data_IF_924834280583
#
_entry.id   IF_924834280583
#
_cell.length_a   1.000
_cell.length_b   1.000
_cell.length_c   1.000
_cell.angle_alpha   90.00
_cell.angle_beta   90.00
_cell.angle_gamma   90.00
#
_symmetry.space_group_name_H-M   'P 1'
#
loop_
_entity.id
_entity.type
_entity.pdbx_description
1 polymer ?
#
# COMPACT_ATOMS: atom_id res chain seq x y z
N UNK A 1 10.44 14.28 45.06
CA UNK A 1 10.74 13.68 43.78
C UNK A 1 9.78 13.61 42.89
N UNK A 2 9.16 12.62 43.54
CA UNK A 2 8.40 11.92 42.36
C UNK A 2 7.24 12.95 41.51
N UNK A 3 6.56 14.13 42.34
CA UNK A 3 6.30 14.74 41.84
C UNK A 3 6.78 15.87 41.12
N UNK A 4 7.77 16.09 40.96
CA UNK A 4 8.43 17.20 40.42
C UNK A 4 9.10 16.36 38.99
N UNK A 5 9.47 15.24 38.98
CA UNK A 5 9.69 14.34 37.53
C UNK A 5 8.52 14.10 36.76
N UNK A 6 7.24 13.81 37.65
CA UNK A 6 5.87 13.49 36.76
C UNK A 6 5.65 14.94 35.93
N UNK A 7 5.67 16.48 36.85
CA UNK A 7 5.39 17.80 36.49
C UNK A 7 6.65 17.71 35.13
N UNK A 8 7.85 17.93 35.19
CA UNK A 8 8.78 18.25 34.03
C UNK A 8 8.46 17.40 32.98
N UNK A 9 8.09 15.94 33.00
CA UNK A 9 7.54 15.34 31.93
C UNK A 9 6.22 15.96 31.28
N UNK A 10 5.12 16.30 32.04
CA UNK A 10 4.17 17.05 31.23
C UNK A 10 4.65 18.25 31.15
N UNK A 11 5.45 18.82 31.40
CA UNK A 11 5.75 19.93 30.85
C UNK A 11 6.25 19.99 29.44
N UNK A 12 7.39 18.47 29.54
CA UNK A 12 8.37 18.71 28.21
C UNK A 12 7.23 17.96 27.00
N UNK A 13 6.02 17.20 27.41
CA UNK A 13 5.56 16.87 26.18
C UNK A 13 4.41 17.61 26.16
N UNK A 14 4.12 18.67 26.53
CA UNK A 14 2.93 19.78 26.22
C UNK A 14 3.71 21.00 25.46
N UNK A 15 4.80 21.26 25.88
CA UNK A 15 6.27 22.21 25.03
C UNK A 15 6.42 21.48 23.32
N UNK A 16 6.49 20.10 23.19
CA UNK A 16 6.82 19.18 22.04
C UNK A 16 5.65 19.38 21.47
N UNK A 17 4.12 18.76 21.65
CA UNK A 17 3.19 19.14 20.91
C UNK A 17 2.44 20.72 20.78
N UNK A 18 3.12 21.49 21.63
CA UNK A 18 3.13 22.62 20.84
C UNK A 18 3.72 22.94 19.94
N UNK A 19 5.40 21.92 19.58
CA UNK A 19 5.77 22.67 18.81
C UNK A 19 5.86 22.17 17.69
N UNK A 20 5.24 20.57 17.27
CA UNK A 20 4.34 20.03 16.65
C UNK A 20 3.42 21.07 15.79
N UNK A 21 2.43 21.52 16.85
CA UNK A 21 1.10 21.72 16.58
C UNK A 21 1.34 23.42 15.74
N UNK A 22 2.49 23.81 16.05
CA UNK A 22 2.97 25.39 15.40
C UNK A 22 3.98 25.45 14.25
N UNK A 23 4.26 23.94 14.02
CA UNK A 23 5.52 23.54 12.75
C UNK A 23 4.34 22.81 11.57
N UNK A 24 4.07 23.26 10.22
CA UNK A 24 3.29 22.48 9.96
C UNK A 24 3.83 21.56 9.16
N UNK A 25 5.73 22.00 8.83
CA UNK A 25 6.68 20.77 8.49
C UNK A 25 6.51 19.93 8.90
N UNK A 26 6.90 19.58 10.54
CA UNK A 26 6.43 18.35 11.19
C UNK A 26 6.07 18.12 11.38
N UNK A 27 4.57 18.27 11.07
CA UNK A 27 3.12 17.48 10.92
C UNK A 27 3.51 16.66 9.98
N UNK A 28 3.51 17.47 8.87
CA UNK A 28 3.29 16.90 7.38
C UNK A 28 4.69 15.60 7.77
N UNK A 29 5.88 15.55 8.15
CA UNK A 29 6.73 14.78 8.08
C UNK A 29 6.24 13.86 9.23
N UNK A 30 5.50 14.04 10.10
CA UNK A 30 5.25 13.10 10.67
C UNK A 30 3.92 12.12 10.73
N UNK A 31 3.17 12.64 9.76
CA UNK A 31 2.17 12.26 9.14
C UNK A 31 2.27 10.86 7.79
N UNK A 32 3.91 11.64 7.19
CA UNK A 32 3.97 10.96 5.84
C UNK A 32 5.26 9.72 6.42
N UNK A 33 5.75 9.58 7.50
CA UNK A 33 6.19 8.30 8.18
C UNK A 33 5.69 7.48 8.98
N UNK A 34 3.88 7.57 9.24
CA UNK A 34 2.89 7.23 10.00
C UNK A 34 2.42 6.58 8.45
N UNK A 35 2.03 7.49 6.91
CA UNK A 35 1.17 6.27 6.06
C UNK A 35 2.53 6.16 5.79
N UNK A 36 3.91 6.14 5.42
CA UNK A 36 4.81 5.36 5.09
C UNK A 36 4.70 3.75 6.02
N UNK A 37 4.82 4.13 7.13
CA UNK A 37 4.47 2.73 8.18
C UNK A 37 3.63 1.62 7.79
N UNK A 38 2.30 2.63 7.48
CA UNK A 38 0.85 2.01 7.34
C UNK A 38 1.11 0.99 5.98
N UNK A 39 1.65 1.50 5.29
CA UNK A 39 1.92 0.92 3.85
C UNK A 39 2.30 -0.29 3.43
N UNK A 40 3.93 -0.02 4.34
CA UNK A 40 4.90 -0.96 4.34
C UNK A 40 4.47 -2.11 5.64
N UNK A 41 3.73 -1.67 6.58
CA UNK A 41 3.14 -2.86 7.23
C UNK A 41 1.94 -3.87 6.39
N UNK A 42 0.84 -3.00 5.97
CA UNK A 42 -0.47 -3.16 4.73
C UNK A 42 1.16 -4.85 3.50
N UNK A 43 1.61 -3.76 3.11
CA UNK A 43 2.42 -4.63 2.21
C UNK A 43 2.92 -6.20 2.40
N UNK A 44 3.24 -6.06 3.75
CA UNK A 44 4.16 -6.90 4.48
C UNK A 44 2.98 -8.23 4.79
N UNK A 45 1.53 -7.84 5.29
CA UNK A 45 0.56 -8.66 5.29
C UNK A 45 0.26 -8.88 4.26
N UNK A 46 -0.01 -8.78 2.98
CA UNK A 46 -0.44 -8.87 1.80
C UNK A 46 0.82 -10.12 1.39
N UNK A 47 1.94 -9.88 1.60
CA UNK A 47 3.09 -10.73 1.40
C UNK A 47 3.10 -11.93 2.27
N UNK A 48 2.65 -12.01 2.82
CA UNK A 48 2.60 -13.01 3.93
C UNK A 48 1.55 -14.01 3.63
N UNK A 49 0.08 -12.99 3.60
CA UNK A 49 -1.22 -13.92 2.81
C UNK A 49 -0.71 -14.72 1.39
N UNK A 50 -0.17 -14.00 0.69
CA UNK A 50 0.57 -14.46 -0.53
C UNK A 50 1.50 -15.84 -0.90
N UNK A 51 2.31 -15.85 0.53
CA UNK A 51 2.94 -16.69 0.52
C UNK A 51 1.98 -17.92 1.21
N UNK A 52 1.35 -17.75 2.03
CA UNK A 52 0.56 -18.78 2.76
C UNK A 52 -0.45 -19.52 1.32
N UNK A 53 -0.71 -19.01 0.72
CA UNK A 53 -1.68 -19.12 -0.77
C UNK A 53 -3.07 -18.20 -0.59
N UNK A 54 -3.34 -17.87 0.26
CA UNK A 54 -4.54 -17.32 0.94
C UNK A 54 -4.65 -15.92 0.00
N UNK A 55 -4.69 -15.93 -1.13
CA UNK A 55 -5.11 -15.05 -2.09
C UNK A 55 -6.70 -14.62 -2.27
N UNK A 56 -7.58 -15.33 -1.54
CA UNK A 56 -8.80 -15.42 -1.89
C UNK A 56 -9.71 -13.96 -2.48
N UNK A 57 -9.23 -13.36 -1.59
CA UNK A 57 -9.82 -12.05 -1.55
C UNK A 57 -8.80 -11.32 -2.31
N UNK A 58 -8.06 -11.38 -3.88
CA UNK A 58 -7.09 -10.57 -4.37
C UNK A 58 -7.89 -10.86 -5.80
N UNK A 59 -8.00 -9.98 -6.73
CA UNK A 59 -8.35 -10.23 -8.41
C UNK A 59 -7.50 -10.67 -9.24
N UNK A 60 -8.22 -11.98 -9.80
CA UNK A 60 -7.34 -12.72 -10.04
C UNK A 60 -7.72 -12.39 -11.76
N UNK A 61 -6.74 -12.37 -12.30
CA UNK A 61 -6.37 -12.52 -14.15
C UNK A 61 -5.76 -13.73 -15.00
N UNK A 62 -6.04 -14.98 -15.45
CA UNK A 62 -5.34 -15.70 -16.04
C UNK A 62 -5.90 -15.64 -17.42
N UNK A 63 -4.38 -15.89 -18.00
CA UNK A 63 -3.67 -15.49 -19.10
C UNK A 63 -4.09 -16.73 -20.23
N UNK A 64 -3.72 -16.84 -21.62
CA UNK A 64 -3.88 -17.83 -22.45
C UNK A 64 -3.15 -19.11 -22.24
N UNK A 65 -1.91 -18.64 -22.14
CA UNK A 65 -0.40 -19.07 -21.81
C UNK A 65 -0.58 -20.22 -20.10
N UNK A 66 -1.98 -19.77 -19.73
CA UNK A 66 -2.23 -20.59 -18.51
C UNK A 66 -1.24 -20.27 -17.44
N UNK A 67 -0.50 -19.11 -17.38
CA UNK A 67 -0.23 -18.23 -16.37
C UNK A 67 -1.17 -17.53 -15.39
N UNK A 68 -0.91 -16.78 -14.50
CA UNK A 68 -1.60 -15.55 -13.92
C UNK A 68 -1.44 -14.66 -13.30
N UNK A 69 -2.19 -13.84 -12.91
CA UNK A 69 -1.56 -12.69 -12.41
C UNK A 69 -2.65 -12.39 -11.00
N UNK A 70 -2.62 -11.91 -9.95
CA UNK A 70 -3.77 -12.02 -8.21
C UNK A 70 -2.97 -10.52 -7.66
N UNK A 71 -3.94 -9.18 -8.04
CA UNK A 71 -3.82 -8.26 -7.28
C UNK A 71 -4.51 -7.89 -6.50
N UNK A 72 -4.08 -7.23 -5.41
CA UNK A 72 -4.56 -6.88 -4.20
C UNK A 72 -4.67 -5.28 -4.25
N UNK A 73 -5.66 -4.06 -3.74
CA UNK A 73 -5.54 -2.57 -3.87
C UNK A 73 -5.60 -2.31 -2.23
N UNK A 74 -4.81 -1.44 -2.06
CA UNK A 74 -5.55 -0.25 -0.70
C UNK A 74 -5.79 1.19 -1.31
N UNK A 75 -6.69 1.75 -1.13
CA UNK A 75 -6.90 3.03 -1.57
C UNK A 75 -7.44 3.37 -0.18
N UNK A 76 -6.57 3.89 1.16
CA UNK A 76 -6.80 4.14 2.14
C UNK A 76 -8.13 6.15 2.48
N UNK A 77 -8.92 6.64 1.23
CA UNK A 77 -9.61 7.44 1.23
C UNK A 77 -10.55 7.82 2.34
N UNK A 78 -11.18 6.15 2.97
CA UNK A 78 -12.05 5.94 3.61
C UNK A 78 -11.95 5.43 5.43
N UNK A 79 -10.48 5.02 5.52
CA UNK A 79 -9.69 4.26 6.31
C UNK A 79 -8.31 5.05 7.71
N UNK A 80 -8.52 6.32 6.96
CA UNK A 80 -7.79 7.61 7.55
C UNK A 80 -6.44 7.11 8.00
N UNK A 81 -6.11 5.73 7.05
CA UNK A 81 -4.22 5.60 7.04
C UNK A 81 -3.45 5.86 5.96
N UNK A 82 -4.37 7.16 5.04
CA UNK A 82 -3.85 7.87 4.04
C UNK A 82 -2.41 7.40 2.61
N UNK A 83 -2.73 6.28 2.80
CA UNK A 83 -2.21 5.69 1.42
C UNK A 83 -2.57 4.95 0.31
N UNK A 84 -1.93 4.50 -0.68
CA UNK A 84 -2.34 4.06 -1.66
C UNK A 84 -1.34 3.06 -1.90
N UNK A 85 -1.56 1.61 -2.73
CA UNK A 85 -0.96 0.46 -2.75
C UNK A 85 -1.20 0.04 -3.59
N UNK A 86 -0.75 -0.58 -4.81
CA UNK A 86 -1.05 -1.93 -5.10
C UNK A 86 -0.43 -2.99 -4.87
N UNK A 87 -0.81 -3.94 -4.77
CA UNK A 87 0.56 -5.61 -4.92
C UNK A 87 0.18 -6.52 -6.08
N UNK A 88 1.03 -7.32 -6.82
CA UNK A 88 0.48 -8.40 -7.48
C UNK A 88 1.25 -9.52 -7.05
N UNK A 89 1.01 -10.63 -7.34
CA UNK A 89 1.68 -11.46 -7.33
C UNK A 89 1.49 -12.32 -8.84
N UNK A 90 2.35 -13.08 -8.93
CA UNK A 90 2.35 -13.78 -10.33
C UNK A 90 2.13 -15.75 -10.41
N UNK A 91 1.84 -16.48 -11.43
CA UNK A 91 2.04 -17.74 -10.97
C UNK A 91 3.26 -18.46 -10.94
N UNK A 92 4.59 -17.68 -11.27
CA UNK A 92 6.13 -17.74 -10.64
C UNK A 92 6.36 -17.27 -8.88
N UNK A 93 4.95 -16.56 -8.39
CA UNK A 93 5.32 -16.35 -7.03
C UNK A 93 6.32 -14.89 -6.73
N UNK A 94 5.99 -14.29 -8.09
CA UNK A 94 7.14 -13.27 -7.71
C UNK A 94 5.89 -11.90 -7.43
N UNK A 95 6.36 -11.27 -6.24
CA UNK A 95 5.50 -10.53 -5.51
C UNK A 95 6.11 -9.01 -6.20
N UNK A 96 5.08 -8.38 -6.36
CA UNK A 96 5.45 -6.55 -7.20
C UNK A 96 4.78 -5.64 -6.52
N UNK A 97 5.34 -4.81 -6.14
CA UNK A 97 4.44 -3.24 -5.46
C UNK A 97 4.83 -2.40 -6.65
N UNK A 98 3.76 -1.82 -6.69
CA UNK A 98 3.23 -0.39 -6.64
C UNK A 98 2.72 0.84 -5.71
N UNK A 99 3.74 1.34 -5.41
CA UNK A 99 3.17 2.02 -3.98
C UNK A 99 2.45 3.43 -4.08
N UNK A 100 2.55 3.40 -5.11
CA UNK A 100 1.76 4.65 -5.39
C UNK A 100 0.69 5.08 -6.37
N UNK A 101 0.02 3.98 -6.81
CA UNK A 101 -1.11 3.97 -7.45
C UNK A 101 -2.22 3.03 -6.44
N UNK A 102 -3.00 3.32 -6.55
CA UNK A 102 -4.89 2.47 -6.58
C UNK A 102 -5.56 2.91 -7.30
N UNK A 103 -7.12 2.04 -6.95
CA UNK A 103 -7.96 2.01 -7.26
C UNK A 103 -9.55 2.04 -6.64
N UNK A 104 -10.29 2.73 -7.04
CA UNK A 104 -11.39 3.03 -6.11
C UNK A 104 -12.61 1.64 -6.11
N UNK A 105 -11.69 0.78 -5.17
CA UNK A 105 -12.21 -0.21 -4.87
C UNK A 105 -11.61 -1.25 -5.78
N UNK A 106 -12.70 -2.85 -5.84
CA UNK A 106 -12.21 -4.01 -6.56
C UNK A 106 -12.43 -3.82 -7.31
N UNK A 107 -13.42 -3.05 -8.04
CA UNK A 107 -14.35 -2.91 -9.43
C UNK A 107 -13.91 -1.99 -10.26
N UNK A 108 -12.49 -1.19 -9.72
CA UNK A 108 -11.78 -0.60 -10.50
C UNK A 108 -10.20 -0.90 -10.58
N UNK A 109 -9.93 -1.97 -10.01
CA UNK A 109 -8.86 -3.05 -10.26
C UNK A 109 -8.94 -3.98 -11.18
N UNK A 110 -10.27 -4.38 -11.24
CA UNK A 110 -10.72 -5.42 -12.32
C UNK A 110 -11.10 -4.98 -14.01
N UNK A 111 -11.71 -3.74 -13.56
CA UNK A 111 -11.55 -2.86 -15.26
C UNK A 111 -10.10 -3.02 -15.60
N UNK A 112 -9.22 -2.63 -15.03
CA UNK A 112 -7.92 -2.21 -15.48
C UNK A 112 -7.40 -3.73 -15.76
N UNK A 113 -7.79 -4.22 -15.02
CA UNK A 113 -7.13 -5.79 -15.31
C UNK A 113 -7.89 -6.13 -16.97
N UNK A 114 -8.97 -5.83 -16.77
CA UNK A 114 -9.41 -6.32 -18.42
C UNK A 114 -9.35 -5.28 -19.55
N UNK A 115 -8.35 -4.52 -18.67
CA UNK A 115 -8.19 -3.48 -20.32
C UNK A 115 -6.36 -3.71 -21.26
N UNK A 116 -6.19 -4.41 -20.42
CA UNK A 116 -4.75 -5.42 -20.22
C UNK A 116 -4.95 -6.22 -21.55
N UNK A 117 -4.31 -6.30 -22.72
CA UNK A 117 -4.61 -7.08 -23.88
C UNK A 117 -3.07 -8.08 -23.41
N UNK A 118 -3.01 -8.61 -22.32
CA UNK A 118 -1.41 -9.59 -22.88
C UNK A 118 -2.31 -10.90 -22.78
N UNK A 119 -1.15 -12.12 -23.07
CA UNK A 119 -1.37 -13.33 -23.72
C UNK A 119 -0.28 -13.99 -22.50
N UNK A 120 0.79 -13.27 -21.70
CA UNK A 120 1.47 -13.95 -20.94
C UNK A 120 1.37 -13.05 -19.32
N UNK A 121 2.30 -13.46 -18.69
CA UNK A 121 2.62 -12.52 -17.13
C UNK A 121 3.73 -11.72 -17.59
N UNK A 122 4.85 -11.79 -19.12
CA UNK A 122 5.73 -11.30 -19.02
C UNK A 122 5.08 -10.28 -19.93
N UNK A 123 4.18 -10.19 -20.67
CA UNK A 123 3.66 -9.45 -21.51
C UNK A 123 2.56 -8.33 -20.65
N UNK A 124 2.37 -8.63 -19.62
CA UNK A 124 1.37 -7.82 -18.63
C UNK A 124 2.16 -7.05 -18.13
N UNK A 125 3.31 -7.39 -17.61
CA UNK A 125 4.10 -6.15 -16.81
C UNK A 125 4.31 -5.16 -17.88
N UNK A 126 4.59 -5.37 -19.13
CA UNK A 126 4.88 -4.81 -20.08
C UNK A 126 4.11 -3.82 -20.72
N UNK A 127 2.57 -4.28 -20.32
CA UNK A 127 0.94 -3.54 -20.53
C UNK A 127 0.91 -2.37 -19.40
N UNK A 128 0.88 -3.17 -18.71
CA UNK A 128 0.43 -2.63 -17.16
C UNK A 128 0.99 -0.93 -16.69
N UNK A 129 2.63 -0.78 -17.40
CA UNK A 129 3.14 0.43 -17.49
C UNK A 129 2.56 1.26 -18.08
N UNK A 130 2.34 0.96 -19.36
CA UNK A 130 1.29 1.56 -19.76
C UNK A 130 -0.07 2.38 -19.89
N UNK A 131 -0.40 1.05 -19.08
CA UNK A 131 -2.02 1.84 -17.63
C UNK A 131 -1.25 2.69 -16.70
N UNK A 132 -0.40 2.78 -16.77
CA UNK A 132 -0.01 3.46 -15.32
C UNK A 132 0.56 2.79 -13.83
N UNK A 133 1.09 1.31 -14.40
CA UNK A 133 0.67 0.67 -13.42
C UNK A 133 2.67 0.05 -13.48
N UNK A 134 3.15 0.84 -12.63
CA UNK A 134 4.34 0.82 -12.22
C UNK A 134 4.90 0.30 -11.00
N UNK A 135 5.06 -1.10 -11.31
CA UNK A 135 5.64 -2.30 -10.30
C UNK A 135 7.06 -2.55 -10.17
N UNK A 136 7.27 -2.79 -8.56
CA UNK A 136 8.74 -2.82 -8.70
C UNK A 136 9.13 -3.67 -7.63
#
# INVERSE_FOLDING_TARGET
>A
MKKTILLSVVVVVGVLAIAVYLSPSLQTRLLDLYFHHERDAWIGRQKALATAGDIGGWARFTFPDGSWIAMANEHSCCSGAGFDCVVAIDSKGDFRVDPDKNFCGREGLENCLGKVTASSVAEFYTQAEREGLDFK
#
